data_IF_060454208725
#
_entry.id   IF_060454208725
#
_cell.length_a   1.000
_cell.length_b   1.000
_cell.length_c   1.000
_cell.angle_alpha   90.00
_cell.angle_beta   90.00
_cell.angle_gamma   90.00
#
_symmetry.space_group_name_H-M   'P 1'
#
loop_
_entity.id
_entity.type
_entity.pdbx_description
1 polymer ?
#
# COMPACT_ATOMS: atom_id res chain seq x y z
N UNK A 1 -20.95 -4.62 7.10
CA UNK A 1 -19.46 -4.37 6.50
C UNK A 1 -19.53 -5.23 5.37
N UNK A 2 -19.28 -3.99 4.23
CA UNK A 2 -18.52 -4.63 2.78
C UNK A 2 -17.05 -5.51 3.23
N UNK A 3 -16.61 -6.89 2.41
CA UNK A 3 -15.89 -7.57 2.07
C UNK A 3 -14.87 -6.92 1.39
N UNK A 4 -13.41 -6.44 2.12
CA UNK A 4 -12.52 -6.05 1.61
C UNK A 4 -12.08 -6.71 0.22
N UNK A 5 -11.88 -6.20 -1.07
CA UNK A 5 -11.45 -7.10 -1.87
C UNK A 5 -9.37 -7.04 -1.41
N UNK A 6 -8.77 -7.70 -2.32
CA UNK A 6 -7.18 -8.43 -2.30
C UNK A 6 -6.76 -6.91 -2.54
N UNK A 7 -7.07 -6.10 -3.87
CA UNK A 7 -6.39 -4.91 -4.56
C UNK A 7 -6.83 -3.72 -3.51
N UNK A 8 -8.16 -3.33 -3.07
CA UNK A 8 -8.34 -2.83 -2.12
C UNK A 8 -7.13 -2.40 -0.54
N UNK A 9 -6.95 -3.59 0.12
CA UNK A 9 -5.71 -3.85 1.00
C UNK A 9 -4.25 -3.97 0.76
N UNK A 10 -4.53 -4.29 -0.66
CA UNK A 10 -3.09 -4.32 -1.16
C UNK A 10 -2.85 -2.47 -1.05
N UNK A 11 -3.55 -1.81 -1.94
CA UNK A 11 -3.34 -0.10 -1.61
C UNK A 11 -3.69 0.06 -0.24
N UNK A 12 -3.86 -0.29 0.56
CA UNK A 12 -4.51 0.32 2.11
C UNK A 12 -2.63 0.60 2.81
N UNK A 13 -2.49 -0.89 2.83
CA UNK A 13 -1.53 -1.23 3.25
C UNK A 13 0.32 -0.74 1.97
N UNK A 14 0.26 -0.41 1.35
CA UNK A 14 1.03 0.36 -0.07
C UNK A 14 1.93 -1.10 -0.61
N UNK A 15 1.57 -1.97 -0.58
CA UNK A 15 2.09 -3.31 -1.11
C UNK A 15 1.80 -3.67 -2.60
N UNK A 16 2.27 -4.16 -2.86
CA UNK A 16 1.88 -5.19 -4.39
C UNK A 16 0.26 -6.24 -3.84
N UNK A 17 -0.64 -6.23 -4.82
CA UNK A 17 -1.32 -7.42 -4.77
C UNK A 17 -0.66 -8.56 -4.69
N UNK A 18 0.57 -9.08 -5.49
CA UNK A 18 0.45 -10.16 -5.33
C UNK A 18 1.33 -11.25 -4.11
N UNK A 19 1.83 -9.77 -2.62
CA UNK A 19 2.56 -10.25 -1.81
C UNK A 19 1.32 -10.43 -0.55
N UNK A 20 0.22 -9.90 -0.62
CA UNK A 20 -1.27 -10.08 -0.35
C UNK A 20 -1.55 -11.52 -0.72
N UNK A 21 -1.60 -11.53 -1.66
CA UNK A 21 -2.11 -13.24 -2.27
C UNK A 21 -0.94 -14.16 -1.66
N UNK A 22 0.12 -14.00 -1.63
CA UNK A 22 1.25 -14.87 -1.26
C UNK A 22 0.98 -15.12 0.75
N UNK A 23 0.89 -13.79 1.01
CA UNK A 23 0.63 -14.13 2.64
C UNK A 23 -0.75 -14.59 3.25
N UNK A 24 -1.87 -14.42 2.17
CA UNK A 24 -3.04 -15.31 2.38
C UNK A 24 -3.13 -16.79 1.64
N UNK A 25 -2.02 -17.00 1.07
CA UNK A 25 -1.65 -18.05 1.07
C UNK A 25 -1.12 -19.35 2.14
N UNK A 26 -0.51 -18.72 2.70
CA UNK A 26 0.44 -19.14 3.80
C UNK A 26 -0.55 -19.31 4.43
N UNK A 27 -1.57 -18.68 5.04
CA UNK A 27 -2.67 -18.25 6.10
C UNK A 27 -3.54 -19.39 5.92
N UNK A 28 -3.21 -20.36 4.56
CA UNK A 28 -4.25 -21.44 4.14
C UNK A 28 -5.48 -20.65 2.91
N UNK A 29 -5.63 -19.55 3.47
CA UNK A 29 -6.55 -18.79 2.17
C UNK A 29 -6.34 -19.10 0.99
N UNK A 30 -7.18 -19.69 -0.08
CA UNK A 30 -6.66 -19.25 -1.78
C UNK A 30 -7.91 -18.71 -2.38
N UNK A 31 -6.87 -17.55 -2.63
CA UNK A 31 -7.92 -16.06 -3.34
C UNK A 31 -7.32 -16.37 -5.09
N UNK A 32 -8.27 -16.40 -5.82
CA UNK A 32 -8.57 -16.80 -7.37
C UNK A 32 -7.59 -15.72 -7.97
N UNK A 33 -7.46 -14.14 -7.58
CA UNK A 33 -7.44 -12.94 -8.22
C UNK A 33 -7.34 -11.73 -7.14
N UNK A 34 -6.62 -10.66 -7.61
CA UNK A 34 -6.89 -9.49 -7.07
C UNK A 34 -8.68 -8.77 -6.63
N UNK A 35 -9.30 -9.01 -7.29
CA UNK A 35 -10.26 -8.54 -7.41
C UNK A 35 -11.54 -9.95 -6.69
N UNK A 36 -11.04 -10.70 -6.20
CA UNK A 36 -11.84 -11.58 -5.13
C UNK A 36 -11.78 -11.29 -3.92
N UNK A 37 -12.58 -11.53 -3.27
CA UNK A 37 -13.35 -11.06 -1.73
C UNK A 37 -12.35 -11.43 -0.33
N UNK A 38 -11.69 -10.94 0.02
CA UNK A 38 -11.66 -11.55 1.58
C UNK A 38 -12.56 -11.93 2.92
N UNK A 39 -12.84 -12.85 3.71
CA UNK A 39 -13.94 -12.84 4.65
C UNK A 39 -12.74 -12.24 5.89
N UNK A 40 -13.73 -10.97 6.52
CA UNK A 40 -13.35 -9.96 7.04
C UNK A 40 -12.65 -10.53 8.49
N UNK A 41 -12.93 -11.84 8.98
CA UNK A 41 -11.95 -12.32 10.25
C UNK A 41 -10.13 -12.89 9.15
N UNK A 42 -10.58 -13.07 8.31
CA UNK A 42 -9.07 -13.28 7.29
C UNK A 42 -8.50 -12.04 6.98
N UNK A 43 -9.23 -11.13 6.71
CA UNK A 43 -8.53 -9.74 6.49
C UNK A 43 -7.86 -9.04 7.90
N UNK A 44 -8.47 -9.19 8.69
CA UNK A 44 -8.12 -8.86 10.17
C UNK A 44 -6.81 -9.31 10.68
N UNK A 45 -6.68 -10.57 10.46
CA UNK A 45 -5.52 -11.55 11.09
C UNK A 45 -4.69 -11.24 9.86
N UNK A 46 -4.32 -10.70 8.61
CA UNK A 46 -3.92 -10.43 7.70
C UNK A 46 -3.49 -8.97 8.55
N UNK A 47 -4.24 -7.98 8.34
CA UNK A 47 -3.72 -7.00 9.19
C UNK A 47 -2.44 -7.09 10.24
N UNK A 48 -3.22 -8.04 11.48
CA UNK A 48 -2.56 -8.07 12.47
C UNK A 48 -1.09 -8.52 12.33
N UNK A 49 -1.08 -9.22 11.34
CA UNK A 49 0.78 -10.28 11.29
C UNK A 49 1.42 -9.13 10.11
N UNK A 50 0.42 -9.04 9.31
CA UNK A 50 1.48 -8.05 8.36
C UNK A 50 1.02 -6.47 7.77
N UNK A 51 0.11 -6.03 8.70
CA UNK A 51 -0.36 -4.80 8.29
C UNK A 51 0.40 -3.65 8.62
N UNK A 52 1.07 -3.77 10.39
CA UNK A 52 2.03 -3.14 10.72
C UNK A 52 3.03 -2.62 10.24
N UNK A 53 3.53 -3.93 9.44
CA UNK A 53 4.79 -3.67 8.93
C UNK A 53 5.03 -3.19 8.01
N UNK A 54 4.00 -3.73 6.69
CA UNK A 54 3.25 -3.29 5.70
C UNK A 54 3.48 -1.41 4.98
N UNK A 55 2.27 -1.36 6.36
CA UNK A 55 2.23 0.17 6.70
C UNK A 55 3.30 1.21 6.87
N UNK A 56 4.54 0.47 7.49
CA UNK A 56 5.77 1.08 8.29
C UNK A 56 6.79 0.98 6.77
N UNK A 57 6.95 0.17 6.38
CA UNK A 57 7.42 0.06 4.89
C UNK A 57 7.06 1.28 4.23
N UNK A 58 5.67 1.32 3.82
CA UNK A 58 4.82 1.80 2.76
C UNK A 58 5.37 3.30 2.99
N UNK A 59 5.06 3.95 4.48
CA UNK A 59 5.28 5.44 5.26
C UNK A 59 6.68 5.81 4.47
N UNK A 60 8.02 4.73 4.86
CA UNK A 60 9.41 4.89 4.71
C UNK A 60 9.36 4.64 3.58
N UNK A 61 8.85 4.29 2.27
CA UNK A 61 8.69 4.11 0.43
C UNK A 61 8.23 5.84 0.48
N UNK A 62 7.90 6.55 1.17
CA UNK A 62 6.92 7.78 0.73
C UNK A 62 7.88 8.96 1.21
N UNK A 63 8.19 8.72 2.14
CA UNK A 63 9.50 9.48 2.64
C UNK A 63 10.21 9.47 1.66
N UNK A 64 10.88 8.85 1.49
CA UNK A 64 12.36 8.53 0.25
C UNK A 64 11.86 8.78 -1.14
N UNK A 65 10.74 9.28 -1.15
CA UNK A 65 9.81 9.55 -2.74
C UNK A 65 10.08 11.29 -2.70
N UNK A 66 9.59 12.01 -1.18
CA UNK A 66 9.49 12.98 -0.93
C UNK A 66 10.61 13.82 -0.78
N UNK A 67 12.01 13.30 -0.77
CA UNK A 67 13.05 13.32 -0.60
C UNK A 67 14.37 13.02 -1.29
N UNK A 68 13.66 14.11 -2.89
CA UNK A 68 14.59 14.83 -3.97
C UNK A 68 14.48 16.16 -3.49
N UNK A 69 16.32 16.78 -3.26
CA UNK A 69 16.07 18.12 -2.37
C UNK A 69 15.78 18.10 -3.98
N UNK A 70 14.81 19.06 -3.86
CA UNK A 70 14.47 20.12 -4.98
C UNK A 70 15.20 21.62 -4.59
N UNK A 71 16.39 21.83 -5.13
CA UNK A 71 16.84 22.76 -4.51
C UNK A 71 15.64 24.26 -4.29
N UNK A 72 16.11 24.66 -3.43
CA UNK A 72 14.80 25.88 -2.59
C UNK A 72 14.97 26.99 -3.87
N UNK A 73 13.85 27.66 -3.46
CA UNK A 73 13.53 29.50 -4.00
C UNK A 73 14.37 30.07 -4.88
N UNK A 74 14.34 30.49 -5.77
CA UNK A 74 14.35 31.62 -6.31
C UNK A 74 13.47 31.80 -7.43
N UNK A 75 12.92 32.73 -6.93
CA UNK A 75 12.80 34.65 -7.51
C UNK A 75 12.19 34.91 -8.46
N UNK A 76 11.17 35.46 -8.38
CA UNK A 76 10.47 36.14 -9.54
C UNK A 76 11.30 37.03 -10.01
N UNK A 77 11.03 37.14 -11.63
CA UNK A 77 11.21 38.21 -12.48
C UNK A 77 10.71 37.72 -13.91
N UNK A 78 10.06 39.11 -14.22
CA UNK A 78 9.46 39.41 -15.39
C UNK A 78 10.40 39.41 -16.53
N UNK A 79 9.86 39.20 -17.79
CA UNK A 79 10.09 40.05 -19.25
C UNK A 79 9.75 39.13 -20.03
N UNK A 80 8.59 39.52 -20.97
CA UNK A 80 8.62 39.73 -22.14
C UNK A 80 9.74 39.44 -23.48
N UNK A 81 9.00 38.51 -24.65
CA UNK A 81 9.30 38.54 -25.68
C UNK A 81 8.14 37.62 -26.91
#
# INVERSE_FOLDING_TARGET
MAKARVHELAKEFGVPSKNVLEALKDMGEFVKSASSTVEAPVARRLEELHGVAWKAAAAAKATKKSAAPGPAAGAATAVDS
#
